data_IF_461856190023
#
_entry.id   IF_461856190023
#
_cell.length_a   1.000
_cell.length_b   1.000
_cell.length_c   1.000
_cell.angle_alpha   90.00
_cell.angle_beta   90.00
_cell.angle_gamma   90.00
#
_symmetry.space_group_name_H-M   'P 1'
#
loop_
_entity.id
_entity.type
_entity.pdbx_description
1 polymer ?
#
# COMPACT_ATOMS: atom_id res chain seq x y z
N UNK A 1 -12.03 -6.24 30.64
CA UNK A 1 -12.85 -5.72 29.52
C UNK A 1 -12.15 -4.88 28.26
N UNK A 2 -12.25 -6.22 27.20
CA UNK A 2 -11.51 -6.14 26.19
C UNK A 2 -12.42 -5.21 24.90
N UNK A 3 -11.92 -3.97 24.78
CA UNK A 3 -12.81 -2.92 23.86
C UNK A 3 -12.61 -3.49 22.58
N UNK A 4 -13.74 -3.96 21.94
CA UNK A 4 -13.22 -4.76 20.42
C UNK A 4 -13.21 -3.36 20.04
N UNK A 5 -12.19 -3.06 19.00
CA UNK A 5 -11.69 -1.81 18.26
C UNK A 5 -12.62 -2.11 16.94
N UNK A 6 -13.69 -0.92 17.22
CA UNK A 6 -14.70 -0.99 15.89
C UNK A 6 -13.70 -0.53 14.62
N UNK A 7 -14.10 -1.21 13.96
CA UNK A 7 -13.86 -1.21 12.11
C UNK A 7 -14.52 0.64 12.21
N UNK A 8 -13.55 1.46 11.13
CA UNK A 8 -14.11 2.75 10.82
C UNK A 8 -14.80 2.87 9.74
N UNK A 9 -15.82 2.57 8.94
CA UNK A 9 -16.38 2.53 8.10
C UNK A 9 -16.97 3.48 7.30
N UNK A 10 -16.52 3.95 6.26
CA UNK A 10 -16.70 5.31 4.94
C UNK A 10 -17.80 5.05 4.13
N UNK A 11 -18.77 4.83 4.49
CA UNK A 11 -19.65 4.52 2.39
C UNK A 11 -19.01 4.15 1.41
N UNK A 12 -19.18 3.28 1.16
CA UNK A 12 -18.68 2.98 -0.84
C UNK A 12 -17.41 2.24 -0.31
N UNK A 13 -16.76 2.01 0.51
CA UNK A 13 -14.80 1.60 1.27
C UNK A 13 -15.30 0.31 1.51
N UNK A 14 -14.51 -0.46 1.28
CA UNK A 14 -14.07 -1.38 1.93
C UNK A 14 -13.83 -1.86 3.21
N UNK A 15 -14.30 -2.03 4.44
CA UNK A 15 -14.33 -2.20 5.69
C UNK A 15 -13.88 -3.56 6.70
N UNK A 16 -12.69 -3.83 6.59
CA UNK A 16 -12.20 -4.78 7.07
C UNK A 16 -13.30 -5.38 8.42
N UNK A 17 -13.90 -6.46 8.32
CA UNK A 17 -14.12 -7.29 9.42
C UNK A 17 -13.05 -7.00 10.78
N UNK A 18 -14.15 -7.98 11.83
CA UNK A 18 -12.85 -8.42 13.24
C UNK A 18 -11.66 -9.14 13.00
N UNK A 19 -12.36 -10.24 12.36
CA UNK A 19 -10.96 -11.11 11.64
C UNK A 19 -9.97 -10.48 11.18
N UNK A 20 -10.36 -9.90 10.23
CA UNK A 20 -9.39 -8.92 9.32
C UNK A 20 -8.55 -8.23 10.21
N UNK A 21 -9.14 -7.20 11.38
CA UNK A 21 -8.27 -6.32 12.23
C UNK A 21 -7.10 -7.33 12.65
N UNK A 22 -7.55 -8.35 13.04
CA UNK A 22 -6.73 -9.41 14.34
C UNK A 22 -5.95 -9.62 13.25
N UNK A 23 -6.32 -10.20 12.39
CA UNK A 23 -4.74 -10.55 11.76
C UNK A 23 -3.60 -9.32 11.08
N UNK A 24 -4.22 -8.35 11.15
CA UNK A 24 -3.87 -6.82 10.81
C UNK A 24 -2.77 -6.66 12.04
N UNK A 25 -3.05 -6.95 13.37
CA UNK A 25 -2.11 -6.59 14.37
C UNK A 25 -0.46 -7.44 14.21
N UNK A 26 -0.44 -8.25 13.10
CA UNK A 26 0.68 -8.99 13.39
C UNK A 26 1.54 -8.46 11.73
N UNK A 27 0.95 -7.32 10.86
CA UNK A 27 1.35 -7.05 9.82
C UNK A 27 2.05 -5.75 9.95
N UNK A 28 3.49 -5.81 8.93
CA UNK A 28 4.25 -4.56 8.96
C UNK A 28 4.60 -4.13 7.62
N UNK A 29 3.73 -3.21 7.06
CA UNK A 29 3.86 -3.01 5.60
C UNK A 29 4.41 -1.64 5.76
N UNK A 30 5.36 -1.75 4.53
CA UNK A 30 6.34 -1.07 4.21
C UNK A 30 5.73 -0.52 2.37
N UNK A 31 5.73 0.77 2.57
CA UNK A 31 5.10 1.30 1.06
C UNK A 31 6.66 1.37 0.22
N UNK A 32 6.66 1.33 -0.89
CA UNK A 32 7.78 1.58 -2.21
C UNK A 32 6.93 1.73 -3.04
N UNK A 33 7.74 3.57 -3.55
CA UNK A 33 7.47 3.95 -4.71
C UNK A 33 8.86 4.40 -5.49
N UNK A 34 8.88 3.91 -7.04
CA UNK A 34 9.38 3.95 -7.49
C UNK A 34 9.39 5.51 -8.52
N UNK A 35 9.68 6.41 -8.08
CA UNK A 35 9.13 7.92 -9.13
C UNK A 35 10.34 7.92 -9.71
N UNK A 36 10.41 8.26 -11.26
CA UNK A 36 11.18 9.15 -12.63
C UNK A 36 11.49 10.25 -11.94
N UNK A 37 10.80 11.18 -11.23
CA UNK A 37 10.86 12.53 -11.13
C UNK A 37 11.27 12.64 -9.99
N UNK A 38 11.42 14.15 -9.59
CA UNK A 38 11.79 14.57 -8.03
C UNK A 38 10.23 14.92 -7.62
N UNK A 39 9.49 14.55 -8.00
CA UNK A 39 7.99 15.26 -7.30
C UNK A 39 7.10 14.23 -7.73
N UNK A 40 6.27 14.17 -6.46
CA UNK A 40 5.19 13.18 -7.10
C UNK A 40 3.71 14.00 -7.00
N UNK A 41 3.09 14.08 -7.99
CA UNK A 41 1.70 14.46 -7.82
C UNK A 41 1.24 14.80 -6.94
N UNK A 42 0.65 15.94 -6.73
CA UNK A 42 -0.37 16.36 -5.00
C UNK A 42 -1.94 15.26 -4.98
N UNK A 43 -2.21 14.76 -6.17
CA UNK A 43 -3.04 13.45 -6.00
C UNK A 43 -3.01 12.34 -5.46
N UNK A 44 -1.40 12.27 -6.10
CA UNK A 44 -0.80 10.76 -5.64
C UNK A 44 -0.44 10.64 -4.00
N UNK A 45 -0.44 11.96 -3.88
CA UNK A 45 0.58 12.45 -2.12
C UNK A 45 -0.90 12.28 -0.95
N UNK A 46 -2.02 12.83 -2.06
CA UNK A 46 -3.39 12.93 -0.99
C UNK A 46 -3.93 11.16 -0.96
N UNK A 47 -3.54 10.71 -1.97
CA UNK A 47 -4.46 9.32 -2.41
C UNK A 47 -3.34 8.51 -0.76
N UNK A 48 -2.05 8.65 -0.96
CA UNK A 48 -1.66 8.04 -0.19
C UNK A 48 -1.76 8.25 1.22
N UNK A 49 -1.19 9.62 1.72
CA UNK A 49 -2.02 10.31 2.86
C UNK A 49 -3.52 9.52 3.84
N UNK A 50 -4.59 9.82 2.43
CA UNK A 50 -5.77 9.09 3.59
C UNK A 50 -5.83 7.14 3.32
N UNK A 51 -4.88 6.94 2.32
CA UNK A 51 -4.65 5.07 2.56
C UNK A 51 -3.74 4.73 3.84
N UNK A 52 -3.02 5.68 4.07
CA UNK A 52 -2.39 5.36 5.67
C UNK A 52 -3.59 5.64 6.81
N UNK A 53 -3.89 6.58 6.86
CA UNK A 53 -4.58 6.95 7.87
C UNK A 53 -5.79 6.43 8.00
N UNK A 54 -6.35 5.84 6.96
CA UNK A 54 -7.49 4.91 6.71
C UNK A 54 -7.05 3.25 6.91
N UNK A 55 -6.13 3.10 6.86
CA UNK A 55 -5.22 1.77 7.70
C UNK A 55 -5.17 1.86 8.67
N UNK A 56 -4.37 2.75 9.31
CA UNK A 56 -4.42 2.94 11.08
C UNK A 56 -5.37 2.75 11.59
N UNK A 57 -6.64 3.87 11.27
CA UNK A 57 -8.00 3.65 12.48
C UNK A 57 -8.72 2.36 11.77
N UNK A 58 -8.01 1.28 10.87
CA UNK A 58 -9.05 0.06 10.69
C UNK A 58 -7.46 -1.03 11.13
N UNK A 59 -6.63 -0.90 12.12
CA UNK A 59 -5.72 -2.01 12.82
C UNK A 59 -4.43 -2.43 11.74
N UNK A 60 -4.61 -1.59 10.14
CA UNK A 60 -3.64 -2.41 9.63
C UNK A 60 -2.00 -1.21 9.67
N UNK A 61 -0.86 -1.50 9.82
CA UNK A 61 -0.30 -0.83 10.12
C UNK A 61 0.78 -0.26 8.95
N UNK A 62 1.05 0.99 8.39
CA UNK A 62 2.15 1.37 7.51
C UNK A 62 3.38 2.04 8.17
N UNK A 63 4.14 1.89 8.21
CA UNK A 63 4.91 2.42 9.40
C UNK A 63 6.40 3.42 7.98
N UNK A 64 6.69 2.87 6.93
CA UNK A 64 7.42 3.37 6.24
C UNK A 64 7.56 3.75 4.63
N UNK A 65 7.89 4.89 3.97
CA UNK A 65 7.69 4.70 2.95
C UNK A 65 8.72 4.97 1.88
N UNK A 66 9.34 3.83 1.01
CA UNK A 66 10.34 3.81 0.09
C UNK A 66 10.21 4.51 -0.81
N UNK A 67 11.35 5.50 -1.46
CA UNK A 67 11.31 6.61 -2.34
C UNK A 67 12.59 6.35 -3.45
N UNK A 68 12.25 5.91 -4.84
CA UNK A 68 13.69 6.08 -5.20
C UNK A 68 13.29 7.78 -6.46
N UNK A 69 14.61 8.75 -6.31
CA UNK A 69 14.43 9.58 -7.23
C UNK A 69 15.51 9.75 -8.81
N UNK A 70 15.18 10.00 -9.65
CA UNK A 70 15.35 10.01 -10.91
C UNK A 70 15.93 8.39 -11.41
N UNK A 71 15.60 8.25 -11.09
CA UNK A 71 15.72 6.40 -11.60
C UNK A 71 14.57 5.70 -12.64
N UNK A 72 15.10 5.15 -13.70
CA UNK A 72 14.30 4.29 -14.73
C UNK A 72 13.47 3.25 -13.83
N UNK A 73 12.23 3.21 -14.15
CA UNK A 73 11.42 2.13 -12.77
C UNK A 73 12.21 0.81 -12.32
N UNK A 74 13.00 0.03 -13.20
CA UNK A 74 13.06 -0.99 -13.27
C UNK A 74 14.05 -1.17 -12.42
N UNK A 75 15.55 -0.28 -12.26
CA UNK A 75 16.21 0.19 -11.59
C UNK A 75 16.29 0.54 -10.19
N UNK A 76 15.04 1.69 -10.22
CA UNK A 76 14.46 1.90 -8.91
C UNK A 76 13.23 0.86 -8.01
N UNK A 77 12.96 0.00 -8.97
CA UNK A 77 12.15 -1.12 -8.04
C UNK A 77 13.68 -1.68 -7.50
N UNK A 78 14.48 -2.25 -8.32
CA UNK A 78 15.37 -3.71 -7.85
C UNK A 78 15.89 -2.92 -6.37
N UNK A 79 16.35 -1.54 -6.66
CA UNK A 79 16.91 -0.50 -5.55
C UNK A 79 16.00 -0.74 -4.08
N UNK A 80 14.60 -0.27 -4.23
CA UNK A 80 13.79 -0.04 -3.03
C UNK A 80 13.97 -2.16 -2.44
N UNK A 81 13.58 -2.50 -3.33
CA UNK A 81 13.50 -4.24 -3.10
C UNK A 81 15.26 -4.44 -2.49
N UNK A 82 16.13 -3.97 -2.63
CA UNK A 82 17.23 -4.24 -1.89
C UNK A 82 17.47 -3.46 -0.47
N UNK A 83 17.18 -2.24 -0.10
CA UNK A 83 17.36 -1.66 0.88
C UNK A 83 15.96 -1.83 1.41
N UNK A 84 15.14 -3.08 1.40
CA UNK A 84 14.12 -3.26 2.01
C UNK A 84 13.92 -4.29 2.83
N UNK A 85 15.16 -5.29 2.02
CA UNK A 85 15.04 -6.63 1.96
C UNK A 85 15.63 -6.89 3.10
N UNK A 86 16.50 -6.18 3.72
CA UNK A 86 17.35 -6.81 5.36
C UNK A 86 17.07 -5.76 6.21
N UNK A 87 16.44 -4.49 6.15
CA UNK A 87 16.15 -3.45 7.04
C UNK A 87 14.59 -3.75 8.07
N UNK A 88 15.04 -3.52 9.55
CA UNK A 88 14.32 -3.79 10.28
C UNK A 88 13.32 -2.55 10.51
N UNK A 89 12.17 -2.54 10.36
CA UNK A 89 11.46 -1.49 11.13
C UNK A 89 11.88 -0.48 12.29
N UNK A 90 11.80 0.59 12.36
CA UNK A 90 12.84 1.20 13.48
C UNK A 90 11.69 1.90 14.70
N UNK A 91 10.69 1.20 14.29
CA UNK A 91 9.43 1.78 15.29
C UNK A 91 8.76 0.18 15.90
N UNK A 92 9.34 -1.00 15.65
CA UNK A 92 8.94 -2.20 15.96
C UNK A 92 10.06 -3.07 16.33
N UNK A 93 11.25 -3.01 15.81
CA UNK A 93 12.68 -3.69 15.86
C UNK A 93 12.31 -5.00 15.13
N UNK A 94 11.30 -4.95 14.05
CA UNK A 94 11.07 -6.25 13.40
C UNK A 94 11.08 -6.27 12.04
N UNK A 95 10.90 -7.10 10.81
CA UNK A 95 11.02 -6.75 9.52
C UNK A 95 10.03 -6.51 9.42
N UNK A 96 9.59 -6.01 8.39
CA UNK A 96 8.25 -5.69 7.38
C UNK A 96 7.93 -6.96 6.79
N UNK A 97 6.36 -7.49 6.75
CA UNK A 97 5.91 -8.47 6.34
C UNK A 97 5.79 -8.65 5.32
N UNK A 98 5.05 -7.21 4.87
CA UNK A 98 4.93 -7.02 3.04
C UNK A 98 5.34 -6.00 2.61
N UNK A 99 5.41 -5.86 1.66
CA UNK A 99 5.93 -4.70 0.70
C UNK A 99 4.52 -3.79 -0.28
N UNK A 100 4.54 -3.03 -0.09
CA UNK A 100 3.04 -2.49 -1.26
C UNK A 100 4.23 -1.65 -2.30
N UNK A 101 3.59 -1.83 -3.31
CA UNK A 101 3.84 -1.12 -4.47
C UNK A 101 3.13 -0.25 -4.87
N UNK A 102 3.49 1.10 -5.30
CA UNK A 102 2.86 2.28 -5.77
C UNK A 102 3.65 2.73 -6.66
N UNK A 103 3.23 3.07 -7.90
CA UNK A 103 3.79 3.74 -8.74
C UNK A 103 2.77 5.38 -8.43
N UNK A 104 4.02 6.48 -8.71
CA UNK A 104 4.15 7.82 -8.31
C UNK A 104 2.60 8.32 -8.92
N UNK A 105 2.29 8.22 -10.43
CA UNK A 105 1.12 8.63 -11.10
C UNK A 105 0.19 8.09 -10.65
N UNK A 106 -0.26 6.98 -9.81
CA UNK A 106 -1.48 6.61 -9.51
C UNK A 106 -2.21 7.47 -8.49
N UNK A 107 -3.77 7.15 -8.60
CA UNK A 107 -4.73 7.64 -7.49
C UNK A 107 -5.50 6.60 -6.98
N UNK A 108 -6.22 6.32 -6.14
CA UNK A 108 -6.53 5.08 -5.43
C UNK A 108 -7.23 5.52 -4.06
N UNK A 109 -8.26 4.87 -3.76
CA UNK A 109 -9.11 4.63 -2.36
C UNK A 109 -8.71 4.73 -1.32
N UNK A 110 -8.83 5.13 -0.29
CA UNK A 110 -8.72 4.75 0.89
C UNK A 110 -8.19 4.04 1.73
N UNK A 111 -9.18 2.96 1.16
CA UNK A 111 -8.82 1.46 1.61
C UNK A 111 -8.17 0.43 0.81
N UNK A 112 -7.37 0.84 0.24
CA UNK A 112 -6.69 -0.08 -1.27
C UNK A 112 -5.98 -0.81 -0.19
N UNK A 113 -5.25 -0.26 0.87
CA UNK A 113 -4.15 -1.55 1.98
C UNK A 113 -4.80 -2.75 2.22
N UNK A 114 -6.26 -1.86 2.81
CA UNK A 114 -6.88 -3.18 4.02
C UNK A 114 -7.36 -3.73 2.60
N UNK A 115 -8.54 -3.56 1.41
CA UNK A 115 -8.90 -4.27 0.68
C UNK A 115 -7.99 -5.46 0.05
N UNK A 116 -6.20 -4.93 -0.17
CA UNK A 116 -5.46 -5.90 -0.95
C UNK A 116 -5.37 -7.17 0.05
N UNK A 117 -4.88 -6.81 1.39
CA UNK A 117 -4.65 -7.78 2.71
C UNK A 117 -5.83 -8.88 2.72
N UNK A 118 -6.91 -8.48 2.40
CA UNK A 118 -7.88 -9.69 2.84
C UNK A 118 -7.80 -10.51 1.84
N UNK A 119 -6.77 -10.55 1.19
CA UNK A 119 -7.00 -11.84 -0.15
C UNK A 119 -6.12 -12.45 0.88
N UNK A 120 -5.52 -12.55 2.05
CA UNK A 120 -4.69 -13.38 2.30
C UNK A 120 -3.54 -14.00 0.92
N UNK A 121 -2.69 -13.21 0.20
CA UNK A 121 -2.06 -14.12 -0.93
C UNK A 121 -0.84 -13.72 -0.37
N UNK A 122 0.54 -14.66 -1.38
CA UNK A 122 1.50 -14.27 -1.34
C UNK A 122 1.83 -12.93 -2.18
N UNK A 123 1.18 -13.01 -3.26
CA UNK A 123 0.98 -11.51 -3.75
C UNK A 123 -0.68 -11.46 -4.57
N UNK A 124 -0.72 -10.41 -4.64
CA UNK A 124 -1.86 -9.26 -4.93
C UNK A 124 -1.89 -8.43 -5.65
N UNK A 125 -3.01 -8.26 -6.41
CA UNK A 125 -2.60 -6.92 -7.23
C UNK A 125 -4.36 -5.94 -7.75
N UNK A 126 -3.90 -4.84 -7.41
CA UNK A 126 -5.55 -3.93 -7.90
C UNK A 126 -5.90 -3.82 -9.49
N UNK A 127 -6.28 -3.92 -9.82
CA UNK A 127 -7.01 -3.62 -11.08
C UNK A 127 -6.93 -2.11 -11.60
N UNK A 128 -6.13 -2.19 -12.50
CA UNK A 128 -6.28 -0.65 -12.79
C UNK A 128 -6.07 -0.73 -14.75
N UNK A 129 -6.42 0.44 -15.15
CA UNK A 129 -6.81 1.07 -16.14
C UNK A 129 -5.87 2.00 -16.76
N UNK A 130 -5.67 1.70 -18.03
CA UNK A 130 -4.60 2.67 -19.15
C UNK A 130 -5.40 4.06 -19.77
N UNK A 131 -4.75 4.95 -18.99
CA UNK A 131 -5.16 6.52 -19.73
C UNK A 131 -5.50 7.05 -20.79
N UNK A 132 -5.23 5.72 -21.63
CA UNK A 132 -5.55 6.59 -23.40
C UNK A 132 -6.82 5.76 -23.68
N UNK A 133 -7.87 6.36 -23.90
CA UNK A 133 -9.22 6.49 -24.99
C UNK A 133 -10.00 5.52 -24.48
N UNK A 134 -10.11 4.29 -24.79
CA UNK A 134 -11.12 3.61 -23.80
C UNK A 134 -10.50 2.68 -22.81
N UNK A 135 -10.72 3.16 -21.46
CA UNK A 135 -10.49 2.53 -19.94
C UNK A 135 -10.62 0.62 -20.52
N UNK A 136 -9.02 0.39 -21.02
CA UNK A 136 -8.56 -0.86 -20.60
C UNK A 136 -7.88 -1.45 -19.88
N UNK A 137 -7.89 -2.49 -19.48
CA UNK A 137 -7.09 -3.17 -17.89
C UNK A 137 -5.74 -3.16 -18.27
N UNK A 138 -4.98 -2.71 -17.64
CA UNK A 138 -3.30 -2.74 -17.62
C UNK A 138 -3.06 -4.53 -17.68
N UNK A 139 -3.63 -5.64 -17.06
CA UNK A 139 -3.11 -6.55 -16.65
C UNK A 139 -3.55 -7.77 -17.63
N UNK A 140 -2.65 -8.46 -18.49
CA UNK A 140 -2.73 -9.48 -19.04
C UNK A 140 -2.69 -10.68 -18.94
N UNK A 141 -3.27 -11.27 -18.60
CA UNK A 141 -3.50 -12.83 -18.47
C UNK A 141 -2.47 -13.53 -19.75
N UNK A 142 -1.18 -14.15 -19.31
CA UNK A 142 -0.57 -15.12 -20.24
C UNK A 142 -1.09 -16.76 -20.60
#
# INVERSE_FOLDING_TARGET
METAKKSHVISGLYAPSETDIRKYENYSICILTPCAGYTNSARFTKSVANMVAYSWMNGLRIYQMGITERMVVDWGRNELARTVKDKINEYTDEKFTHLLWLDDDHTFNPDLACALMRHDKDMVGALYFARVGKPLPVVYVC
#
